data_IF_742296499322
#
_entry.id   IF_742296499322
#
_cell.length_a   1.000
_cell.length_b   1.000
_cell.length_c   1.000
_cell.angle_alpha   90.00
_cell.angle_beta   90.00
_cell.angle_gamma   90.00
#
_symmetry.space_group_name_H-M   'P 1'
#
loop_
_entity.id
_entity.type
_entity.pdbx_description
1 polymer ?
#
# COMPACT_ATOMS: atom_id res chain seq x y z
N UNK A 1 20.40 -33.24 3.46
CA UNK A 1 18.93 -33.46 4.07
C UNK A 1 18.57 -31.67 3.67
N UNK A 2 18.99 -30.52 3.52
CA UNK A 2 18.37 -29.26 3.92
C UNK A 2 17.68 -28.65 2.62
N UNK A 3 17.88 -29.72 1.15
CA UNK A 3 17.09 -28.74 0.00
C UNK A 3 15.83 -29.42 -0.28
N UNK A 4 15.47 -30.22 0.94
CA UNK A 4 14.09 -31.02 0.40
C UNK A 4 12.97 -30.50 1.55
N UNK A 5 13.56 -30.03 2.47
CA UNK A 5 12.88 -28.81 3.67
C UNK A 5 12.93 -27.52 3.44
N UNK A 6 13.41 -26.95 2.17
CA UNK A 6 13.49 -25.60 1.55
C UNK A 6 12.29 -25.42 0.53
N UNK A 7 12.41 -26.71 -0.47
CA UNK A 7 11.59 -26.68 -1.53
C UNK A 7 10.19 -26.61 -0.97
N UNK A 8 9.83 -27.76 0.25
CA UNK A 8 8.49 -27.70 0.89
C UNK A 8 7.81 -26.72 1.38
N UNK A 9 8.95 -25.63 2.18
CA UNK A 9 8.55 -23.99 2.43
C UNK A 9 8.45 -23.37 1.66
N UNK A 10 8.61 -23.16 -0.07
CA UNK A 10 8.76 -22.40 -0.95
C UNK A 10 7.56 -22.47 -1.22
N UNK A 11 6.98 -24.34 -1.45
CA UNK A 11 5.64 -24.34 -2.36
C UNK A 11 4.38 -24.39 -1.04
N UNK A 12 4.52 -24.22 0.22
CA UNK A 12 3.70 -24.03 1.52
C UNK A 12 4.00 -22.23 0.78
N UNK A 13 4.67 -21.08 1.43
CA UNK A 13 4.60 -19.80 0.53
C UNK A 13 3.65 -19.48 -0.62
N UNK A 14 3.97 -20.39 -1.84
CA UNK A 14 3.45 -19.93 -3.06
C UNK A 14 1.92 -20.37 -2.69
N UNK A 15 1.70 -21.44 -1.70
CA UNK A 15 0.03 -21.91 -1.93
C UNK A 15 -0.59 -20.84 -1.62
N UNK A 16 0.39 -20.37 0.30
CA UNK A 16 -0.80 -19.65 0.96
C UNK A 16 -0.91 -18.00 0.55
N UNK A 17 0.16 -17.84 -0.77
CA UNK A 17 0.02 -16.62 -1.73
C UNK A 17 -0.87 -16.85 -2.73
N UNK A 18 -1.31 -17.85 -2.97
CA UNK A 18 -2.25 -18.03 -4.08
C UNK A 18 -4.07 -18.19 -3.01
N UNK A 19 -4.29 -18.72 -2.38
CA UNK A 19 -5.18 -18.56 -1.42
C UNK A 19 -5.24 -17.11 -1.02
N UNK A 20 -4.46 -16.25 -0.49
CA UNK A 20 -4.69 -14.95 -0.10
C UNK A 20 -5.31 -13.91 -1.18
N UNK A 21 -4.64 -14.46 -2.40
CA UNK A 21 -4.77 -13.84 -3.53
C UNK A 21 -6.99 -14.10 -4.17
N UNK A 22 -7.03 -14.93 -4.24
CA UNK A 22 -7.77 -15.85 -4.24
C UNK A 22 -9.10 -15.39 -3.93
N UNK A 23 -8.82 -15.33 -2.05
CA UNK A 23 -9.86 -14.79 -1.46
C UNK A 23 -10.13 -13.12 -1.44
N UNK A 24 -9.08 -12.19 -2.31
CA UNK A 24 -8.97 -10.92 -2.55
C UNK A 24 -10.12 -10.90 -3.44
N UNK A 25 -9.98 -11.81 -5.02
CA UNK A 25 -10.87 -11.60 -5.75
C UNK A 25 -12.39 -12.21 -5.27
N UNK A 26 -12.37 -12.85 -4.79
CA UNK A 26 -13.78 -13.45 -4.04
C UNK A 26 -14.64 -12.27 -3.64
N UNK A 27 -13.75 -11.32 -2.38
CA UNK A 27 -14.57 -10.55 -1.68
C UNK A 27 -14.39 -9.11 -2.84
N UNK A 28 -13.33 -8.68 -4.06
CA UNK A 28 -13.26 -7.81 -5.00
C UNK A 28 -14.92 -8.16 -5.91
N UNK A 29 -15.19 -9.24 -5.93
CA UNK A 29 -16.54 -9.65 -6.91
C UNK A 29 -18.17 -9.82 -6.33
N UNK A 30 -17.61 -10.00 -4.95
CA UNK A 30 -18.91 -9.41 -3.91
C UNK A 30 -19.43 -7.86 -4.07
N UNK A 31 -18.44 -7.17 -4.12
CA UNK A 31 -18.29 -5.66 -3.50
C UNK A 31 -19.06 -5.02 -4.69
N UNK A 32 -20.43 -4.06 -4.16
CA UNK A 32 -21.84 -3.81 -4.82
C UNK A 32 -21.25 -2.31 -5.36
N UNK A 33 -19.65 -1.73 -5.41
CA UNK A 33 -19.32 -0.30 -5.68
C UNK A 33 -18.08 -0.04 -5.71
N UNK A 34 -17.38 0.47 -6.07
CA UNK A 34 -15.77 1.30 -6.89
C UNK A 34 -15.87 1.33 -5.25
N UNK A 35 -15.74 2.41 -4.11
CA UNK A 35 -15.40 2.37 -2.91
C UNK A 35 -15.20 1.18 -1.88
N UNK A 36 -16.27 0.21 -2.15
CA UNK A 36 -16.31 -1.47 -1.43
C UNK A 36 -14.90 -1.90 -2.03
N UNK A 37 -14.71 -2.28 -3.49
CA UNK A 37 -13.45 -2.93 -3.88
C UNK A 37 -12.90 -2.56 -3.12
N UNK A 38 -12.25 -0.77 -3.52
CA UNK A 38 -10.86 -0.54 -3.05
C UNK A 38 -10.71 -0.87 -1.46
N UNK A 39 -12.18 -0.59 -0.71
CA UNK A 39 -11.65 -1.02 1.04
C UNK A 39 -11.21 -2.25 0.87
N UNK A 40 -11.93 -3.48 0.45
CA UNK A 40 -11.25 -4.78 0.32
C UNK A 40 -9.85 -4.96 -0.08
N UNK A 41 -9.08 -4.02 -0.91
CA UNK A 41 -7.79 -4.34 -1.55
C UNK A 41 -7.05 -3.59 -0.04
N UNK A 42 -7.26 -2.49 0.30
CA UNK A 42 -6.57 -2.14 1.62
C UNK A 42 -6.78 -3.08 2.56
N UNK A 43 -8.12 -3.73 2.96
CA UNK A 43 -7.88 -4.70 4.09
C UNK A 43 -7.52 -6.05 4.33
N UNK A 44 -6.96 -6.11 2.45
CA UNK A 44 -6.08 -7.65 2.18
C UNK A 44 -5.07 -6.88 2.49
N UNK A 45 -4.60 -5.87 1.98
CA UNK A 45 -3.13 -5.70 1.94
C UNK A 45 -2.29 -5.17 3.30
N UNK A 46 -3.40 -4.57 4.44
CA UNK A 46 -2.86 -4.79 5.49
C UNK A 46 -2.66 -5.99 6.98
N UNK A 47 -3.62 -6.96 6.19
CA UNK A 47 -3.51 -8.43 6.74
C UNK A 47 -2.12 -9.04 6.47
N UNK A 48 -1.84 -8.89 5.06
CA UNK A 48 -0.71 -9.64 4.26
C UNK A 48 0.22 -8.63 4.60
N UNK A 49 0.24 -7.37 4.93
CA UNK A 49 1.46 -7.00 5.04
C UNK A 49 1.75 -6.99 6.91
N UNK A 50 0.49 -6.75 7.46
CA UNK A 50 0.71 -6.91 8.89
C UNK A 50 1.18 -4.91 9.29
N UNK A 51 0.12 -4.49 8.65
CA UNK A 51 0.89 -2.91 8.38
C UNK A 51 -0.60 -2.34 9.78
N UNK A 52 -0.55 -1.38 10.14
CA UNK A 52 -1.44 -0.86 10.77
C UNK A 52 -2.66 -0.22 10.16
N UNK A 53 -2.32 0.64 9.30
CA UNK A 53 -2.83 1.85 8.53
C UNK A 53 -2.64 1.72 6.66
N UNK A 54 -3.65 2.35 6.27
CA UNK A 54 -3.37 1.81 4.59
C UNK A 54 -4.47 3.36 3.99
N UNK A 55 -3.57 3.15 3.01
CA UNK A 55 -4.39 4.32 2.22
C UNK A 55 -3.85 3.54 0.55
N UNK A 56 -5.18 3.97 -0.44
CA UNK A 56 -5.11 4.04 -1.74
C UNK A 56 -5.42 5.24 -2.52
N UNK A 57 -4.55 6.13 -2.92
CA UNK A 57 -4.49 6.90 -3.82
C UNK A 57 -4.50 7.09 -5.40
N UNK A 58 -5.80 7.86 -5.78
CA UNK A 58 -6.24 7.01 -7.12
C UNK A 58 -5.65 8.46 -7.89
N UNK A 59 -5.28 8.57 -9.02
CA UNK A 59 -4.68 9.56 -10.23
C UNK A 59 -6.03 9.29 -10.97
N UNK A 60 -6.40 11.02 -11.17
CA UNK A 60 -7.81 10.93 -12.57
C UNK A 60 -6.72 11.36 -14.12
N UNK A 61 -7.22 10.32 -14.41
CA UNK A 61 -6.44 9.77 -16.05
C UNK A 61 -6.42 11.25 -16.89
N UNK A 62 -5.53 11.99 -16.76
CA UNK A 62 -4.90 12.54 -18.27
C UNK A 62 -3.56 13.60 -17.91
N UNK A 63 -3.11 14.03 -16.68
CA UNK A 63 -2.19 14.16 -16.46
C UNK A 63 -1.40 14.04 -15.49
N UNK A 64 -1.57 13.06 -14.81
CA UNK A 64 -1.33 12.28 -13.49
C UNK A 64 -1.00 13.18 -11.93
N UNK A 65 -1.40 14.37 -11.93
CA UNK A 65 -1.22 15.38 -11.02
C UNK A 65 -2.31 15.49 -10.51
N UNK A 66 -3.76 14.89 -10.33
CA UNK A 66 -4.67 15.25 -9.80
C UNK A 66 -5.38 14.30 -8.93
N UNK A 67 -4.78 13.96 -7.70
CA UNK A 67 -5.34 13.03 -6.96
C UNK A 67 -7.04 12.90 -6.16
N UNK A 68 -8.00 11.82 -7.32
CA UNK A 68 -9.38 11.74 -6.83
C UNK A 68 -9.84 11.20 -5.68
N UNK A 69 -9.46 9.81 -5.57
CA UNK A 69 -9.89 8.94 -4.79
C UNK A 69 -9.03 8.32 -3.56
N UNK A 70 -8.75 9.00 -2.17
CA UNK A 70 -8.39 8.68 -1.60
C UNK A 70 -9.47 7.41 -0.38
N UNK A 71 -9.09 6.26 -0.01
CA UNK A 71 -9.46 5.37 0.90
C UNK A 71 -8.91 4.95 1.74
N UNK A 72 -9.35 4.95 2.99
CA UNK A 72 -8.11 4.46 4.23
C UNK A 72 -8.76 3.47 4.79
N UNK A 73 -8.02 2.71 5.40
CA UNK A 73 -8.26 1.71 6.53
C UNK A 73 -7.74 1.23 7.22
N UNK A 74 -7.89 0.53 8.63
CA UNK A 74 -6.49 0.53 9.96
C UNK A 74 -7.29 0.49 11.40
N UNK A 75 -7.37 0.13 12.40
CA UNK A 75 -7.96 -0.04 13.44
C UNK A 75 -8.29 1.38 14.23
N UNK A 76 -6.77 1.98 13.62
CA UNK A 76 -6.85 3.04 15.06
C UNK A 76 -7.32 4.47 14.38
N UNK A 77 -8.29 4.98 15.05
CA UNK A 77 -8.66 6.78 14.89
C UNK A 77 -7.71 7.94 14.85
N UNK A 78 -6.69 7.49 15.16
CA UNK A 78 -5.66 8.69 14.90
C UNK A 78 -4.84 8.36 13.92
N UNK A 79 -5.34 9.00 12.83
CA UNK A 79 -5.03 8.49 11.31
C UNK A 79 -3.69 9.04 11.09
N UNK A 80 -2.38 8.55 11.47
CA UNK A 80 -0.97 8.81 10.96
C UNK A 80 -0.40 9.03 9.67
N UNK A 81 -1.25 8.30 8.82
CA UNK A 81 -1.24 8.33 7.23
C UNK A 81 -2.67 9.18 7.12
N UNK A 82 -2.64 10.61 7.15
CA UNK A 82 -3.81 11.50 6.68
C UNK A 82 -3.07 11.93 4.92
N UNK A 83 -3.86 13.02 4.97
CA UNK A 83 -3.79 13.32 3.32
C UNK A 83 -2.18 13.80 3.16
N UNK A 84 -1.78 14.66 4.03
CA UNK A 84 -0.30 14.53 3.81
C UNK A 84 0.79 14.10 3.70
N UNK A 85 0.89 12.97 4.51
CA UNK A 85 1.96 11.93 4.44
C UNK A 85 1.47 11.05 3.07
N UNK A 86 0.17 10.81 2.61
CA UNK A 86 -0.19 10.23 1.66
C UNK A 86 0.61 10.80 -0.03
N UNK A 87 0.48 12.43 0.53
CA UNK A 87 0.72 13.40 -1.28
C UNK A 87 2.08 12.97 -1.11
N UNK A 88 2.83 12.97 -0.14
CA UNK A 88 4.13 12.58 0.45
C UNK A 88 5.15 11.51 -0.47
N UNK A 89 4.37 10.52 -0.18
CA UNK A 89 4.69 9.32 -0.21
C UNK A 89 4.28 8.71 -1.39
N UNK A 90 3.29 9.20 -1.98
CA UNK A 90 2.70 9.09 -3.88
C UNK A 90 3.16 10.29 -4.60
N UNK A 91 3.78 11.54 -4.40
CA UNK A 91 4.81 12.20 -4.89
C UNK A 91 6.43 11.72 -5.06
N UNK A 92 6.74 10.77 -3.78
CA UNK A 92 7.88 10.06 -3.87
C UNK A 92 7.81 9.26 -5.29
N UNK A 93 6.80 8.11 -5.23
CA UNK A 93 7.01 6.80 -5.56
C UNK A 93 6.11 7.38 -7.17
N UNK A 94 5.53 8.30 -7.82
CA UNK A 94 5.29 8.62 -8.52
C UNK A 94 6.69 9.03 -9.73
N UNK A 95 7.48 9.85 -8.43
CA UNK A 95 8.54 10.65 -9.43
C UNK A 95 10.07 9.40 -9.95
N UNK A 96 9.63 8.48 -8.64
CA UNK A 96 10.64 7.49 -9.12
C UNK A 96 10.11 6.25 -10.09
N UNK A 97 9.24 5.71 -9.43
CA UNK A 97 8.34 4.71 -10.39
C UNK A 97 8.64 3.43 -9.87
N UNK A 98 9.18 3.33 -8.61
CA UNK A 98 9.91 2.44 -7.84
C UNK A 98 9.19 1.90 -6.30
N UNK A 99 8.70 0.89 -5.93
CA UNK A 99 8.20 1.23 -4.35
C UNK A 99 8.92 1.58 -3.32
N UNK A 100 8.78 2.36 -2.51
CA UNK A 100 9.44 3.16 -1.52
C UNK A 100 9.50 2.16 -0.58
N UNK A 101 10.15 1.82 0.15
CA UNK A 101 10.02 0.73 1.34
C UNK A 101 10.95 1.40 2.72
N UNK A 102 10.73 1.87 3.48
CA UNK A 102 11.61 2.45 4.42
C UNK A 102 11.39 2.22 5.83
N UNK A 103 12.03 2.17 6.87
CA UNK A 103 11.85 2.43 8.51
C UNK A 103 12.27 3.41 8.90
N UNK A 104 12.89 4.55 8.18
CA UNK A 104 13.28 5.51 8.54
C UNK A 104 12.72 7.03 7.39
N UNK A 105 11.35 7.79 7.66
CA UNK A 105 11.40 8.70 6.89
C UNK A 105 11.92 9.85 7.19
N UNK A 106 12.55 10.33 8.17
CA UNK A 106 13.56 11.34 7.83
C UNK A 106 14.74 11.50 7.22
N UNK A 107 15.10 10.14 6.98
CA UNK A 107 16.85 9.58 5.92
C UNK A 107 16.28 9.84 4.65
N UNK A 108 14.95 9.51 4.29
CA UNK A 108 14.68 9.94 3.64
C UNK A 108 13.90 10.76 2.67
N UNK A 109 12.83 11.58 3.81
CA UNK A 109 12.32 12.84 3.41
C UNK A 109 12.75 14.03 3.87
N UNK A 110 13.80 13.77 4.76
CA UNK A 110 14.64 14.98 5.29
C UNK A 110 13.59 15.45 6.72
N UNK A 111 14.27 16.04 7.75
CA UNK A 111 13.55 16.20 8.84
C UNK A 111 12.58 17.41 8.52
N UNK A 112 13.22 18.35 7.86
CA UNK A 112 12.53 19.48 6.90
C UNK A 112 10.52 19.17 6.94
N UNK A 113 11.00 18.21 6.18
CA UNK A 113 9.26 17.33 5.54
C UNK A 113 8.60 16.31 6.49
N UNK A 114 9.04 15.93 7.33
CA UNK A 114 8.62 15.13 8.46
C UNK A 114 8.02 15.87 9.98
N UNK A 115 7.33 16.04 9.94
CA UNK A 115 6.30 17.03 10.91
C UNK A 115 6.79 16.09 12.50
N UNK A 116 6.58 16.30 13.26
CA UNK A 116 7.12 15.67 14.77
C UNK A 116 6.22 14.82 14.88
N UNK A 117 4.91 15.12 14.66
CA UNK A 117 3.73 14.23 14.60
C UNK A 117 3.30 12.69 14.04
N UNK A 118 4.51 12.35 13.04
CA UNK A 118 5.01 11.39 12.49
C UNK A 118 6.09 10.69 12.57
N UNK A 119 6.70 11.43 13.69
CA UNK A 119 8.21 10.35 14.44
C UNK A 119 7.86 9.03 15.17
N UNK A 120 6.52 8.55 14.97
CA UNK A 120 6.05 7.80 15.86
C UNK A 120 6.24 6.80 14.66
N UNK A 121 6.25 6.93 13.45
CA UNK A 121 5.71 5.85 12.42
C UNK A 121 7.34 4.96 12.11
N UNK A 122 7.04 3.64 12.52
CA UNK A 122 8.25 3.21 12.19
C UNK A 122 8.82 2.41 11.05
N UNK A 123 7.79 2.14 9.92
CA UNK A 123 7.71 1.53 8.84
C UNK A 123 6.54 2.14 7.47
N UNK A 124 6.95 2.40 6.57
CA UNK A 124 6.80 2.58 5.76
C UNK A 124 6.70 1.89 4.31
N UNK A 125 5.40 1.80 3.71
CA UNK A 125 5.57 1.27 2.21
C UNK A 125 4.91 1.81 1.62
N UNK A 126 5.35 2.16 0.12
CA UNK A 126 4.31 3.12 -1.12
C UNK A 126 4.69 2.10 -2.27
N UNK A 127 3.72 1.69 -2.76
CA UNK A 127 3.49 0.65 -4.20
C UNK A 127 2.85 1.62 -4.91
N UNK A 128 3.37 1.59 -6.19
CA UNK A 128 3.05 2.04 -7.65
C UNK A 128 2.11 1.36 -8.01
N UNK A 129 0.57 1.73 -7.89
CA UNK A 129 -0.58 1.02 -8.87
C UNK A 129 -0.08 1.15 -10.27
N UNK A 130 -0.27 0.32 -11.43
CA UNK A 130 0.17 0.69 -12.73
C UNK A 130 -0.95 -0.33 -13.28
N UNK A 131 -1.47 0.45 -14.72
CA UNK A 131 -2.32 -0.51 -15.82
C UNK A 131 -1.80 0.23 -17.06
N UNK A 132 -1.61 -0.94 -17.79
CA UNK A 132 -0.72 -1.09 -19.14
C UNK A 132 0.10 0.17 -18.75
N UNK A 133 1.29 -0.46 -17.92
CA UNK A 133 2.33 0.45 -17.70
C UNK A 133 2.08 2.33 -17.26
N UNK A 134 0.94 2.26 -17.19
CA UNK A 134 0.38 3.52 -17.25
C UNK A 134 0.24 3.92 -15.13
N UNK A 135 0.84 4.42 -14.69
CA UNK A 135 0.88 4.69 -12.65
C UNK A 135 -0.73 5.43 -12.37
N UNK A 136 -1.90 4.54 -12.67
CA UNK A 136 -2.75 5.17 -11.97
C UNK A 136 -3.36 5.15 -10.57
N UNK A 137 -2.30 5.07 -9.97
CA UNK A 137 -2.60 5.47 -8.28
C UNK A 137 -1.12 4.93 -6.84
N UNK A 138 -1.43 5.42 -5.88
CA UNK A 138 0.03 4.33 -5.08
C UNK A 138 -1.12 4.33 -3.76
N UNK A 139 -0.47 2.92 -3.73
CA UNK A 139 -1.15 2.11 -2.18
C UNK A 139 -0.07 2.80 -1.13
N UNK A 140 -0.48 3.17 -0.04
CA UNK A 140 0.72 3.24 1.04
C UNK A 140 -0.05 2.11 2.36
N UNK A 141 1.23 1.76 3.16
CA UNK A 141 1.00 1.12 4.16
C UNK A 141 1.95 1.72 5.17
#
# INVERSE_FOLDING_TARGET
MNRSSDQLNQLEAQIAGYECLYQVLENVWSASGEADVIRHFIEAALAVGRADQGAIMLYSSAAGTDARTLVRGGEDHRAMLDSYLTHLFAGWVFRQKQPLLTNDLIAVFGEKNIPDKYRNITAVMGIPLSLDDQMVGVMSL
#
